data_IF_807792303148
#
_entry.id   IF_807792303148
#
_cell.length_a   1.000
_cell.length_b   1.000
_cell.length_c   1.000
_cell.angle_alpha   90.00
_cell.angle_beta   90.00
_cell.angle_gamma   90.00
#
_symmetry.space_group_name_H-M   'P 1'
#
loop_
_entity.id
_entity.type
_entity.pdbx_description
1 polymer ?
#
# COMPACT_ATOMS: atom_id res chain seq x y z
N UNK A 1 27.01 -12.43 -7.17
CA UNK A 1 27.99 -12.70 -6.41
C UNK A 1 28.56 -13.41 -4.98
N UNK A 2 29.65 -13.47 -3.88
CA UNK A 2 29.36 -14.18 -3.28
C UNK A 2 30.31 -13.39 -2.65
N UNK A 3 30.28 -12.57 -0.92
CA UNK A 3 30.94 -11.94 -0.24
C UNK A 3 32.18 -12.77 0.13
N UNK A 4 33.74 -12.48 0.05
CA UNK A 4 34.63 -13.90 0.06
C UNK A 4 35.46 -13.05 1.34
N UNK A 5 35.13 -11.61 1.57
CA UNK A 5 35.72 -10.62 2.46
C UNK A 5 36.54 -9.68 2.54
N UNK A 6 36.66 -9.05 3.30
CA UNK A 6 38.23 -7.76 3.32
C UNK A 6 39.29 -7.74 2.81
N UNK A 7 39.93 -7.27 1.99
CA UNK A 7 41.32 -6.86 1.62
C UNK A 7 41.64 -5.51 0.98
N UNK A 8 43.03 -5.32 1.93
CA UNK A 8 43.77 -4.17 1.80
C UNK A 8 44.58 -4.10 0.46
N UNK A 9 44.41 -3.40 -0.60
CA UNK A 9 45.07 -3.45 -1.86
C UNK A 9 46.14 -2.31 -1.36
N UNK A 10 47.41 -2.35 -2.30
CA UNK A 10 48.16 -1.03 -2.25
C UNK A 10 48.13 -0.76 -3.78
N UNK A 11 47.94 0.06 -4.37
CA UNK A 11 47.60 0.58 -5.87
C UNK A 11 48.65 2.22 -5.77
N UNK A 12 49.89 2.13 -6.33
CA UNK A 12 50.51 3.41 -6.43
C UNK A 12 51.07 4.32 -4.71
N UNK A 13 51.50 3.14 -3.98
CA UNK A 13 51.76 3.61 -2.65
C UNK A 13 50.41 4.49 -1.56
N UNK A 14 49.66 4.08 -2.39
CA UNK A 14 48.15 4.22 -1.65
C UNK A 14 47.43 2.85 -1.01
N UNK A 15 47.23 2.75 0.00
CA UNK A 15 46.63 1.50 1.01
C UNK A 15 45.28 1.76 1.05
N UNK A 16 44.42 1.21 0.12
CA UNK A 16 43.09 1.58 0.58
C UNK A 16 42.14 -0.27 0.64
N UNK A 17 41.08 -0.27 1.77
CA UNK A 17 40.32 -1.37 1.70
C UNK A 17 39.37 -1.28 0.39
N UNK A 18 39.17 -2.94 0.43
CA UNK A 18 38.03 -3.61 -0.64
C UNK A 18 37.37 -4.78 -0.06
N UNK A 19 35.69 -4.73 -0.63
CA UNK A 19 35.17 -5.71 -0.20
C UNK A 19 35.54 -6.97 -1.67
N UNK A 20 35.50 -8.22 -1.38
CA UNK A 20 35.85 -9.16 -2.52
C UNK A 20 34.55 -9.37 -2.64
N UNK A 21 34.24 -9.60 -4.10
CA UNK A 21 33.26 -10.61 -4.13
C UNK A 21 33.43 -11.33 -5.49
N UNK A 22 33.33 -12.79 -5.08
CA UNK A 22 33.77 -14.12 -5.96
C UNK A 22 32.43 -14.50 -6.66
N UNK A 23 32.66 -14.73 -7.81
CA UNK A 23 32.07 -14.92 -9.33
C UNK A 23 32.54 -16.51 -9.62
N UNK A 24 31.61 -16.99 -10.72
CA UNK A 24 31.95 -18.18 -11.20
C UNK A 24 33.01 -17.61 -11.75
N UNK A 25 33.99 -19.38 -11.86
CA UNK A 25 35.49 -19.41 -12.47
C UNK A 25 36.57 -18.65 -11.67
N UNK A 26 36.44 -18.75 -10.57
CA UNK A 26 37.10 -18.09 -9.44
C UNK A 26 37.73 -16.41 -10.16
N UNK A 27 36.98 -15.60 -10.83
CA UNK A 27 36.48 -14.29 -11.20
C UNK A 27 36.21 -13.67 -9.82
N UNK A 28 36.92 -12.45 -9.43
CA UNK A 28 36.37 -11.77 -8.14
C UNK A 28 36.54 -9.65 -8.81
N UNK A 29 35.56 -9.26 -7.90
CA UNK A 29 35.47 -7.80 -7.90
C UNK A 29 35.73 -7.18 -6.77
N UNK A 30 36.83 -6.69 -6.75
CA UNK A 30 37.10 -5.52 -5.62
C UNK A 30 36.25 -3.91 -5.64
N UNK A 31 35.23 -3.85 -4.85
CA UNK A 31 35.17 -2.92 -4.81
C UNK A 31 35.35 -1.59 -3.27
N UNK A 32 35.63 -0.84 -3.55
CA UNK A 32 36.29 0.16 -2.34
C UNK A 32 35.43 0.22 -1.59
N UNK A 33 35.80 0.36 -0.27
CA UNK A 33 34.75 0.55 0.98
C UNK A 33 33.47 2.18 1.21
N UNK A 34 34.62 2.64 0.25
CA UNK A 34 33.74 4.02 -0.28
C UNK A 34 32.46 3.89 -1.07
N UNK A 35 32.53 3.04 -1.44
CA UNK A 35 31.13 2.74 -2.79
C UNK A 35 30.54 1.44 -2.00
N UNK A 36 30.66 1.50 -0.91
CA UNK A 36 29.71 0.21 -0.12
C UNK A 36 28.06 0.04 -0.41
N UNK A 37 27.70 1.72 -1.01
CA UNK A 37 26.17 1.60 -1.29
C UNK A 37 25.76 0.94 -2.40
N UNK A 38 26.87 0.81 -3.47
CA UNK A 38 26.82 -0.26 -4.80
C UNK A 38 26.41 -1.50 -4.13
N UNK A 39 26.77 -2.39 -3.13
CA UNK A 39 26.16 -3.52 -2.86
C UNK A 39 25.41 -3.69 -2.05
N UNK A 40 24.43 -4.41 -2.50
CA UNK A 40 23.54 -4.89 -1.75
C UNK A 40 22.79 -6.30 -1.32
N UNK A 41 22.85 -6.57 -0.18
CA UNK A 41 22.43 -8.32 0.27
C UNK A 41 21.11 -8.33 -0.50
N UNK A 42 21.34 -9.45 -1.32
CA UNK A 42 20.67 -10.29 -1.76
C UNK A 42 19.53 -10.85 -1.02
N UNK A 43 18.04 -10.25 -1.48
CA UNK A 43 16.83 -10.53 -0.98
C UNK A 43 16.35 -11.38 -1.63
N UNK A 44 16.45 -12.62 -1.53
CA UNK A 44 15.73 -13.86 -2.02
C UNK A 44 14.93 -14.38 -1.21
N UNK A 45 13.29 -15.51 -2.11
CA UNK A 45 12.65 -16.61 -1.42
C UNK A 45 13.97 -17.07 -0.41
N UNK A 46 13.60 -17.62 0.70
CA UNK A 46 14.07 -18.47 1.80
C UNK A 46 15.09 -19.65 1.64
N UNK A 47 14.79 -20.52 0.51
CA UNK A 47 15.14 -21.50 0.55
C UNK A 47 15.45 -21.68 -1.10
N UNK A 48 15.91 -20.42 -1.84
CA UNK A 48 16.73 -20.88 -3.08
C UNK A 48 18.13 -19.96 -2.83
N UNK A 49 18.89 -20.84 -3.25
CA UNK A 49 20.55 -20.25 -3.45
C UNK A 49 20.60 -19.35 -4.70
N UNK A 50 21.11 -18.55 -4.80
CA UNK A 50 20.93 -17.86 -5.97
C UNK A 50 22.25 -18.31 -7.25
N UNK A 51 21.74 -18.60 -8.07
CA UNK A 51 23.24 -19.04 -8.58
C UNK A 51 24.26 -18.30 -9.21
N UNK A 52 25.45 -18.63 -9.06
CA UNK A 52 26.51 -17.58 -8.96
C UNK A 52 26.89 -17.31 -10.32
N UNK A 53 26.84 -16.28 -11.20
CA UNK A 53 26.50 -15.87 -12.98
C UNK A 53 28.63 -15.80 -13.24
N UNK A 54 28.82 -16.15 -14.44
CA UNK A 54 29.96 -15.60 -15.12
C UNK A 54 29.90 -14.20 -15.09
N UNK A 55 31.00 -13.58 -14.88
CA UNK A 55 31.26 -12.00 -15.11
C UNK A 55 31.35 -12.04 -16.68
N UNK A 56 30.87 -10.87 -17.01
CA UNK A 56 30.75 -10.58 -18.54
C UNK A 56 29.95 -11.39 -19.27
N UNK A 57 28.96 -12.24 -19.24
CA UNK A 57 28.07 -13.25 -19.39
C UNK A 57 27.25 -12.67 -20.16
N UNK A 58 26.83 -12.91 -21.41
CA UNK A 58 25.55 -13.44 -22.55
C UNK A 58 24.34 -13.35 -21.26
N UNK A 59 24.44 -14.80 -20.67
CA UNK A 59 23.22 -15.32 -20.06
C UNK A 59 23.07 -13.88 -19.00
N UNK A 60 23.67 -13.02 -18.00
CA UNK A 60 23.64 -12.06 -17.62
C UNK A 60 23.06 -10.71 -17.94
N UNK A 61 23.29 -10.39 -19.02
CA UNK A 61 22.88 -9.15 -20.18
C UNK A 61 21.36 -9.58 -20.61
N UNK A 62 21.32 -11.08 -20.86
CA UNK A 62 19.84 -11.35 -21.46
C UNK A 62 18.87 -10.90 -19.98
N UNK A 63 19.02 -11.74 -19.19
CA UNK A 63 18.43 -11.63 -17.74
C UNK A 63 18.28 -9.86 -17.05
N UNK A 64 19.14 -9.01 -17.77
CA UNK A 64 19.00 -7.53 -17.60
C UNK A 64 18.43 -6.94 -18.35
N UNK A 65 18.24 -7.09 -19.87
CA UNK A 65 17.16 -6.95 -20.54
C UNK A 65 15.76 -7.53 -20.45
N UNK A 66 15.89 -8.70 -19.97
CA UNK A 66 14.21 -9.22 -19.91
C UNK A 66 13.58 -8.34 -18.66
N UNK A 67 14.16 -8.24 -17.75
CA UNK A 67 14.04 -7.15 -16.35
C UNK A 67 13.28 -5.96 -16.74
N UNK A 68 14.36 -5.30 -17.85
CA UNK A 68 14.47 -4.42 -17.98
C UNK A 68 12.93 -3.49 -18.93
N UNK A 69 12.84 -4.93 -19.64
CA UNK A 69 11.42 -4.96 -20.91
C UNK A 69 10.18 -4.85 -19.66
N UNK A 70 10.62 -5.81 -19.03
CA UNK A 70 9.05 -6.27 -17.81
C UNK A 70 8.95 -5.04 -17.00
N UNK A 71 9.46 -4.24 -16.62
CA UNK A 71 9.77 -3.33 -15.70
C UNK A 71 8.91 -1.80 -16.68
N UNK A 72 9.31 -1.79 -17.82
CA UNK A 72 9.09 -0.68 -19.09
C UNK A 72 7.55 -1.06 -19.67
N UNK A 73 7.38 -2.78 -19.66
CA UNK A 73 6.08 -2.93 -19.68
C UNK A 73 4.74 -2.65 -19.17
N UNK A 74 5.56 -2.90 -17.55
CA UNK A 74 4.61 -2.43 -16.76
C UNK A 74 4.17 -0.81 -16.24
N UNK A 75 5.45 -0.32 -16.64
CA UNK A 75 5.39 1.20 -16.58
C UNK A 75 3.88 1.94 -17.52
N UNK A 76 4.52 1.61 -18.56
CA UNK A 76 3.32 1.93 -19.74
C UNK A 76 2.17 1.48 -19.27
N UNK A 77 2.03 0.41 -18.76
CA UNK A 77 0.35 -0.16 -18.14
C UNK A 77 -0.08 0.88 -16.98
N UNK A 78 0.80 1.52 -16.47
CA UNK A 78 0.35 2.41 -15.33
C UNK A 78 0.12 3.17 -15.57
N UNK A 79 0.91 4.13 -16.70
CA UNK A 79 0.41 5.43 -17.36
C UNK A 79 -0.65 5.19 -18.05
N UNK A 80 -1.12 3.71 -18.60
CA UNK A 80 -2.34 3.92 -19.65
C UNK A 80 -3.51 4.00 -18.25
N UNK A 81 -3.54 3.23 -17.63
CA UNK A 81 -4.40 3.26 -15.97
C UNK A 81 -4.48 4.53 -15.62
N UNK A 82 -3.74 5.02 -15.15
CA UNK A 82 -3.55 6.51 -14.56
C UNK A 82 -4.48 7.61 -15.18
N UNK A 83 -3.57 7.23 -16.80
CA UNK A 83 -4.64 8.17 -17.74
C UNK A 83 -6.08 7.82 -18.11
N UNK A 84 -6.27 6.69 -18.22
CA UNK A 84 -7.45 6.35 -18.65
C UNK A 84 -8.70 6.80 -16.90
N UNK A 85 -7.87 6.64 -15.88
CA UNK A 85 -8.79 7.40 -14.44
C UNK A 85 -8.32 8.60 -14.33
N UNK A 86 -7.55 9.57 -14.68
CA UNK A 86 -7.79 10.90 -15.05
C UNK A 86 -9.13 11.42 -16.31
N UNK A 87 -9.15 10.74 -17.01
CA UNK A 87 -10.30 10.96 -17.35
C UNK A 87 -11.86 10.71 -17.17
N UNK A 88 -12.39 9.66 -16.36
CA UNK A 88 -13.16 9.21 -15.64
C UNK A 88 -13.62 10.98 -14.85
N UNK A 89 -15.03 10.64 -14.89
CA UNK A 89 -15.60 11.71 -13.72
C UNK A 89 -15.59 10.80 -12.54
N UNK A 90 -15.02 11.56 -11.41
CA UNK A 90 -15.61 11.01 -10.50
C UNK A 90 -16.67 11.48 -9.80
N UNK A 91 -17.17 11.04 -8.19
CA UNK A 91 -18.11 11.53 -7.55
C UNK A 91 -17.54 12.78 -6.92
N UNK A 92 -18.12 14.17 -7.04
CA UNK A 92 -17.57 15.33 -6.25
C UNK A 92 -18.49 15.08 -4.52
N UNK A 93 -17.49 15.21 -3.86
CA UNK A 93 -17.98 14.79 -2.13
C UNK A 93 -18.16 16.15 -1.77
N UNK A 94 -19.29 16.49 -1.19
CA UNK A 94 -20.07 17.76 -0.80
C UNK A 94 -18.89 18.28 0.20
N UNK A 95 -18.30 20.04 0.45
CA UNK A 95 -17.83 20.12 1.52
C UNK A 95 -18.08 20.06 2.85
N UNK A 96 -17.55 19.94 3.88
CA UNK A 96 -17.59 19.28 5.10
C UNK A 96 -18.99 20.30 5.80
N UNK A 97 -20.06 19.69 6.10
CA UNK A 97 -21.05 19.94 7.23
C UNK A 97 -20.81 20.28 8.41
N UNK A 98 -22.15 20.12 9.50
CA UNK A 98 -21.85 20.12 10.56
C UNK A 98 -21.42 18.96 11.10
N UNK A 99 -22.09 18.07 10.67
CA UNK A 99 -21.94 16.12 11.27
C UNK A 99 -20.13 15.72 10.82
N UNK A 100 -19.92 16.27 9.66
CA UNK A 100 -18.22 15.66 9.70
C UNK A 100 -17.33 16.93 10.27
N UNK A 101 -18.04 17.82 10.76
CA UNK A 101 -16.79 18.56 11.96
C UNK A 101 -17.09 18.19 12.94
N UNK A 102 -17.91 17.76 13.22
CA UNK A 102 -18.71 17.64 14.61
C UNK A 102 -17.91 15.50 14.68
N UNK A 103 -17.65 14.88 14.26
CA UNK A 103 -16.70 13.58 13.88
C UNK A 103 -15.68 14.17 14.09
N UNK A 104 -14.51 15.14 13.27
CA UNK A 104 -13.17 15.04 13.64
C UNK A 104 -12.77 16.20 15.14
N UNK A 105 -13.85 16.89 15.36
CA UNK A 105 -13.97 17.09 17.18
C UNK A 105 -14.09 16.38 17.96
N UNK A 106 -14.61 15.14 17.81
CA UNK A 106 -14.75 14.12 19.10
C UNK A 106 -13.25 13.14 18.94
N UNK A 107 -12.40 13.21 17.89
CA UNK A 107 -11.00 12.87 18.24
C UNK A 107 -10.49 13.06 19.67
N UNK A 108 -10.01 12.22 20.45
CA UNK A 108 -9.78 12.40 22.06
C UNK A 108 -8.08 12.92 21.83
N UNK A 109 -7.79 13.11 20.56
CA UNK A 109 -5.94 13.40 21.04
C UNK A 109 -5.68 14.71 19.89
N UNK A 110 -4.71 15.55 20.50
CA UNK A 110 -4.30 16.45 19.78
C UNK A 110 -3.92 16.30 18.11
N UNK A 111 -4.24 16.67 17.42
CA UNK A 111 -3.96 16.71 15.71
C UNK A 111 -2.40 16.85 15.63
N UNK A 112 -1.41 16.17 15.36
CA UNK A 112 -0.35 16.80 14.76
C UNK A 112 -0.42 17.86 13.24
N UNK A 113 0.47 18.77 12.84
CA UNK A 113 0.46 19.43 12.03
C UNK A 113 0.08 18.96 10.91
N UNK A 114 0.87 17.64 10.40
CA UNK A 114 1.03 16.71 9.26
C UNK A 114 -0.34 15.97 9.00
N UNK A 115 -1.30 15.69 10.21
CA UNK A 115 -2.28 15.35 10.32
C UNK A 115 -3.31 16.03 9.49
N UNK A 116 -3.44 17.02 9.98
CA UNK A 116 -4.47 18.31 9.67
C UNK A 116 -4.42 18.83 8.06
N UNK A 117 -2.65 18.95 7.72
CA UNK A 117 -2.07 19.35 6.58
C UNK A 117 -3.20 18.08 5.58
N UNK A 118 -2.70 16.50 5.64
CA UNK A 118 -3.30 15.30 4.91
C UNK A 118 -4.56 15.37 5.07
N UNK A 119 -5.33 15.13 6.11
CA UNK A 119 -6.47 15.82 6.20
C UNK A 119 -7.57 16.14 5.18
N UNK A 120 -6.70 17.91 5.16
CA UNK A 120 -7.37 18.95 4.47
C UNK A 120 -6.65 18.90 2.73
N UNK A 121 -5.94 18.13 2.35
CA UNK A 121 -5.28 17.37 1.07
C UNK A 121 -6.18 16.66 0.42
N UNK A 122 -6.80 15.72 1.18
CA UNK A 122 -7.66 14.53 0.84
C UNK A 122 -8.75 15.44 0.74
N UNK A 123 -9.48 16.12 1.56
CA UNK A 123 -10.80 16.89 1.26
C UNK A 123 -10.75 17.14 0.14
N UNK A 124 -9.80 18.48 -0.05
CA UNK A 124 -9.73 18.75 -1.61
C UNK A 124 -9.88 18.17 -2.43
N UNK A 125 -9.35 16.71 -2.71
CA UNK A 125 -8.91 15.95 -3.58
C UNK A 125 -10.15 15.20 -3.69
N UNK A 126 -11.12 14.55 -2.89
CA UNK A 126 -12.66 14.44 -2.75
C UNK A 126 -13.65 15.03 -3.09
N UNK A 127 -13.09 16.62 -3.18
CA UNK A 127 -14.34 17.63 -3.88
C UNK A 127 -14.30 17.85 -5.41
N UNK A 128 -13.31 16.92 -5.72
CA UNK A 128 -12.88 17.35 -7.08
C UNK A 128 -13.96 16.37 -8.18
N UNK A 129 -14.45 16.76 -9.03
CA UNK A 129 -14.85 15.81 -10.42
C UNK A 129 -13.71 14.90 -11.14
N UNK A 130 -13.18 14.27 -10.11
CA UNK A 130 -12.21 13.20 -10.61
C UNK A 130 -11.86 11.97 -9.40
N UNK A 131 -11.89 11.13 -9.96
CA UNK A 131 -11.48 10.02 -9.01
C UNK A 131 -10.17 9.84 -8.52
N UNK A 132 -9.91 9.92 -6.90
CA UNK A 132 -8.83 10.64 -6.07
C UNK A 132 -7.86 9.12 -6.02
N UNK A 133 -6.47 9.35 -6.51
CA UNK A 133 -5.67 8.78 -6.31
C UNK A 133 -4.91 9.26 -5.40
N UNK A 134 -4.01 9.03 -4.13
CA UNK A 134 -3.72 9.43 -3.36
C UNK A 134 -3.13 8.69 -2.05
N UNK A 135 -1.44 8.25 -2.32
CA UNK A 135 -0.37 7.79 -1.17
C UNK A 135 -0.54 8.91 -0.09
N UNK A 136 -0.86 8.35 1.03
CA UNK A 136 -0.70 8.77 2.48
C UNK A 136 0.82 8.02 2.92
N UNK A 137 1.47 8.77 3.20
CA UNK A 137 3.02 8.02 3.83
C UNK A 137 3.07 8.52 5.50
N UNK A 138 3.50 7.77 6.29
CA UNK A 138 4.15 8.25 7.86
C UNK A 138 4.39 6.96 8.55
N UNK A 139 5.02 7.38 9.60
CA UNK A 139 5.89 6.24 10.15
C UNK A 139 4.32 5.34 10.86
N UNK A 140 4.99 4.27 11.43
CA UNK A 140 3.92 3.57 12.28
C UNK A 140 3.36 4.40 13.88
N UNK A 141 2.28 4.41 13.76
CA UNK A 141 1.81 4.83 15.27
C UNK A 141 1.73 6.37 15.15
N UNK A 142 2.17 7.04 13.82
CA UNK A 142 1.55 8.33 13.81
C UNK A 142 0.33 8.42 13.66
N UNK A 143 -0.48 7.86 13.52
CA UNK A 143 -2.16 8.21 13.40
C UNK A 143 -2.65 7.97 12.10
N UNK A 144 -1.96 7.76 10.66
CA UNK A 144 -2.75 7.31 9.61
C UNK A 144 -4.02 6.98 9.50
N UNK A 145 -4.12 6.32 10.07
CA UNK A 145 -5.54 4.93 10.61
C UNK A 145 -7.06 6.38 11.19
N UNK A 146 -6.46 7.28 11.87
CA UNK A 146 -7.26 8.34 11.95
C UNK A 146 -7.83 9.40 10.58
N UNK A 147 -6.79 9.68 10.04
CA UNK A 147 -7.07 10.48 8.66
C UNK A 147 -7.58 9.56 7.29
N UNK A 148 -7.40 7.99 7.50
CA UNK A 148 -8.25 7.55 6.38
C UNK A 148 -9.68 7.30 6.89
N UNK A 149 -10.01 7.22 8.53
CA UNK A 149 -10.67 7.19 9.11
C UNK A 149 -11.89 8.65 8.62
N UNK A 150 -11.47 9.88 8.57
CA UNK A 150 -12.56 11.62 8.32
C UNK A 150 -12.50 10.97 6.85
N UNK A 151 -11.87 10.35 6.14
CA UNK A 151 -12.03 10.32 5.06
C UNK A 151 -13.29 9.29 4.17
N UNK A 152 -12.93 8.03 5.36
CA UNK A 152 -14.44 7.42 5.25
C UNK A 152 -15.92 7.69 5.75
N UNK A 153 -15.49 8.75 6.63
CA UNK A 153 -16.85 9.39 7.18
C UNK A 153 -17.42 10.22 6.38
N UNK A 154 -16.43 11.12 5.92
CA UNK A 154 -16.85 12.35 5.14
C UNK A 154 -17.76 11.18 3.45
N UNK A 155 -16.71 9.96 3.31
CA UNK A 155 -17.65 9.67 2.09
C UNK A 155 -18.94 8.94 2.27
N UNK A 156 -19.12 8.15 3.93
CA UNK A 156 -20.05 7.91 4.25
C UNK A 156 -21.65 8.14 4.46
N UNK A 157 -21.24 9.37 5.15
CA UNK A 157 -21.64 10.23 5.47
C UNK A 157 -22.47 11.22 3.88
N UNK A 158 -21.91 11.00 3.03
CA UNK A 158 -22.02 11.09 1.36
C UNK A 158 -22.90 10.51 0.62
N UNK A 159 -23.67 9.87 1.44
CA UNK A 159 -24.13 8.42 1.17
C UNK A 159 -23.87 7.40 -0.05
N UNK A 160 -22.07 7.43 0.17
CA UNK A 160 -21.03 6.31 -0.86
C UNK A 160 -21.29 5.49 0.22
N UNK A 161 -20.79 4.13 -0.16
CA UNK A 161 -19.74 3.21 0.45
C UNK A 161 -18.61 3.18 0.29
N UNK A 162 -18.13 2.18 1.60
CA UNK A 162 -17.21 2.79 1.64
C UNK A 162 -16.04 0.83 1.93
N UNK A 163 -15.31 1.20 1.51
CA UNK A 163 -14.25 -0.44 1.63
C UNK A 163 -12.64 0.04 2.31
N UNK A 164 -12.66 -0.60 3.08
CA UNK A 164 -10.90 -1.11 3.83
C UNK A 164 -10.71 -1.79 3.86
N UNK A 165 -8.84 -2.00 2.71
CA UNK A 165 -8.71 -3.46 2.60
C UNK A 165 -7.37 -3.27 3.89
N UNK A 166 -7.60 -3.92 4.20
CA UNK A 166 -6.38 -5.01 5.11
C UNK A 166 -5.58 -5.90 4.92
N UNK A 167 -4.17 -6.11 5.08
CA UNK A 167 -3.36 -7.31 4.80
C UNK A 167 -4.03 -8.73 5.55
N UNK A 168 -4.02 -8.55 6.59
CA UNK A 168 -4.59 -9.78 7.24
C UNK A 168 -5.68 -9.65 7.93
N UNK A 169 -6.37 -10.73 8.23
CA UNK A 169 -7.37 -10.58 9.15
C UNK A 169 -7.46 -9.78 9.95
N UNK A 170 -6.24 -10.02 11.21
CA UNK A 170 -6.06 -9.66 12.49
C UNK A 170 -6.29 -8.13 12.24
N UNK A 171 -5.43 -7.78 11.33
CA UNK A 171 -5.75 -5.95 10.80
C UNK A 171 -7.00 -5.57 10.31
N UNK A 172 -7.26 -6.66 9.83
CA UNK A 172 -8.78 -5.73 9.57
C UNK A 172 -9.93 -6.18 10.89
N UNK A 173 -9.89 -6.90 11.98
CA UNK A 173 -10.37 -7.10 12.67
C UNK A 173 -9.93 -5.36 13.69
N UNK A 174 -9.04 -5.13 13.96
CA UNK A 174 -8.34 -4.32 14.81
C UNK A 174 -9.10 -3.12 13.85
N UNK A 175 -9.05 -2.54 12.89
CA UNK A 175 -9.58 -1.45 11.89
C UNK A 175 -10.97 -1.62 12.37
N UNK A 176 -11.98 -2.34 12.11
CA UNK A 176 -13.18 -2.73 12.64
C UNK A 176 -13.75 -2.05 13.97
N UNK A 177 -12.64 -2.76 15.23
CA UNK A 177 -12.84 -2.69 16.75
C UNK A 177 -12.72 -1.35 16.53
N UNK A 178 -11.89 -0.71 16.51
CA UNK A 178 -11.19 0.83 16.19
C UNK A 178 -12.40 1.54 15.73
N UNK A 179 -13.20 1.35 14.23
CA UNK A 179 -14.09 2.17 13.64
C UNK A 179 -15.45 2.08 14.39
N UNK A 180 -15.53 0.89 15.36
CA UNK A 180 -17.07 0.80 16.04
C UNK A 180 -16.49 1.41 16.74
N UNK A 181 -15.95 2.11 17.53
CA UNK A 181 -15.10 3.05 19.05
C UNK A 181 -15.36 4.32 18.71
N UNK A 182 -14.87 4.77 17.28
CA UNK A 182 -14.76 6.06 16.29
C UNK A 182 -15.83 6.21 15.68
N UNK A 183 -16.64 5.70 15.14
CA UNK A 183 -17.92 6.17 14.11
C UNK A 183 -19.26 6.21 15.75
N UNK A 184 -18.93 5.64 17.12
CA UNK A 184 -20.40 5.43 17.71
C UNK A 184 -21.39 7.13 17.94
N UNK A 185 -22.48 6.99 18.00
CA UNK A 185 -23.29 7.47 18.19
C UNK A 185 -23.10 8.63 16.35
N UNK A 186 -22.24 8.12 15.19
CA UNK A 186 -22.52 8.67 14.18
C UNK A 186 -23.25 8.27 13.25
N UNK A 187 -24.40 7.56 13.60
CA UNK A 187 -25.66 6.67 12.58
C UNK A 187 -24.94 6.21 11.10
N UNK A 188 -23.83 4.93 11.40
CA UNK A 188 -23.06 4.51 10.37
C UNK A 188 -22.98 3.33 10.62
N UNK A 189 -23.27 2.74 9.46
CA UNK A 189 -23.30 0.59 9.47
C UNK A 189 -21.98 0.23 9.38
N UNK A 190 -21.06 -0.11 10.15
CA UNK A 190 -19.91 -0.48 10.18
C UNK A 190 -19.59 -2.28 9.92
N UNK A 191 -19.31 -2.92 8.67
CA UNK A 191 -19.10 -4.47 9.19
C UNK A 191 -17.84 -4.84 8.66
N UNK A 192 -17.24 -6.17 8.95
CA UNK A 192 -15.88 -7.08 8.66
C UNK A 192 -16.75 -8.03 7.83
N UNK A 193 -15.30 -8.16 6.99
CA UNK A 193 -15.44 -9.46 5.97
C UNK A 193 -14.29 -10.29 6.02
N UNK A 194 -14.22 -11.31 6.98
CA UNK A 194 -13.00 -12.07 7.39
C UNK A 194 -13.36 -13.66 7.39
N UNK A 195 -12.08 -14.30 7.32
CA UNK A 195 -12.54 -15.87 7.50
C UNK A 195 -13.03 -16.29 8.65
N UNK A 196 -12.75 -15.44 10.15
CA UNK A 196 -13.86 -15.50 11.24
C UNK A 196 -15.38 -15.69 10.91
N UNK A 197 -16.01 -15.20 9.84
CA UNK A 197 -17.45 -15.57 9.99
C UNK A 197 -17.73 -16.55 9.21
N UNK A 198 -19.26 -17.33 9.78
CA UNK A 198 -19.57 -18.24 9.30
C UNK A 198 -20.17 -17.86 7.74
N UNK A 199 -20.36 -19.24 6.78
CA UNK A 199 -21.22 -19.00 5.33
C UNK A 199 -22.68 -18.16 5.99
N UNK A 200 -23.47 -17.83 6.32
CA UNK A 200 -24.71 -17.71 6.51
C UNK A 200 -24.25 -16.00 7.03
N UNK A 201 -23.59 -15.95 8.11
CA UNK A 201 -23.44 -14.54 8.39
C UNK A 201 -21.98 -13.81 7.05
N UNK A 202 -21.42 -14.31 6.23
CA UNK A 202 -21.09 -13.93 5.28
C UNK A 202 -22.07 -13.76 4.02
N UNK A 203 -22.89 -14.63 3.50
CA UNK A 203 -24.14 -14.23 2.70
C UNK A 203 -25.26 -13.51 3.54
N UNK A 204 -25.17 -12.64 4.99
CA UNK A 204 -25.91 -11.52 5.11
C UNK A 204 -25.33 -10.50 5.17
N UNK A 205 -24.21 -9.76 5.21
CA UNK A 205 -22.77 -9.07 5.20
C UNK A 205 -23.33 -8.60 3.48
N UNK A 206 -23.28 -10.09 2.51
CA UNK A 206 -23.29 -9.76 1.39
C UNK A 206 -24.32 -9.07 0.59
N UNK A 207 -25.76 -9.30 1.43
CA UNK A 207 -26.43 -9.31 0.80
C UNK A 207 -27.20 -7.82 1.30
N UNK A 208 -26.25 -7.52 2.90
CA UNK A 208 -26.62 -6.25 3.12
C UNK A 208 -25.65 -4.88 2.52
N UNK A 209 -24.42 -5.64 1.84
CA UNK A 209 -23.96 -4.81 1.44
C UNK A 209 -24.36 -4.20 0.03
N UNK A 210 -25.12 -4.93 -0.71
CA UNK A 210 -25.64 -5.07 -1.89
C UNK A 210 -26.77 -4.02 -1.91
N UNK A 211 -27.78 -4.04 -0.77
CA UNK A 211 -28.88 -3.22 -0.60
C UNK A 211 -28.48 -2.08 0.08
N UNK A 212 -27.20 -1.38 0.41
CA UNK A 212 -26.81 -0.24 0.88
C UNK A 212 -27.57 -0.21 2.37
N UNK A 213 -27.34 -1.67 2.95
CA UNK A 213 -27.70 -1.53 4.78
C UNK A 213 -25.97 -1.39 5.06
N UNK A 214 -25.26 -1.41 4.34
CA UNK A 214 -23.57 -1.29 4.98
C UNK A 214 -23.09 0.59 4.39
N UNK A 215 -22.39 1.14 5.42
CA UNK A 215 -21.76 2.15 4.24
C UNK A 215 -20.83 1.60 4.45
N UNK A 216 -19.47 1.10 5.72
CA UNK A 216 -18.42 1.15 5.38
C UNK A 216 -17.82 -0.50 6.29
N UNK A 217 -17.33 -0.92 4.82
CA UNK A 217 -16.93 -2.30 4.76
C UNK A 217 -15.44 -2.85 5.15
N UNK A 218 -15.05 -3.45 6.13
CA UNK A 218 -13.84 -3.46 6.62
C UNK A 218 -13.39 -5.55 6.43
N UNK A 219 -12.71 -5.60 5.57
CA UNK A 219 -11.59 -6.85 5.33
C UNK A 219 -10.27 -6.46 4.42
N UNK A 220 -9.70 -8.14 4.12
CA UNK A 220 -8.95 -8.37 3.52
C UNK A 220 -8.87 -8.24 2.14
N UNK A 221 -8.77 -8.55 0.94
CA UNK A 221 -8.31 -9.00 -0.08
C UNK A 221 -9.54 -9.94 -0.78
N UNK A 222 -10.27 -10.31 0.25
CA UNK A 222 -11.82 -10.89 -0.09
C UNK A 222 -12.69 -9.57 -0.45
N UNK A 223 -13.07 -8.77 -0.19
CA UNK A 223 -13.23 -7.74 -0.85
C UNK A 223 -13.78 -7.55 -2.05
N UNK A 224 -12.46 -7.55 -2.53
CA UNK A 224 -12.03 -7.56 -4.16
C UNK A 224 -12.67 -8.24 -5.25
N UNK A 225 -13.32 -9.41 -4.42
CA UNK A 225 -13.36 -10.54 -5.19
C UNK A 225 -14.71 -10.91 -5.93
N UNK A 226 -15.38 -11.20 -6.92
CA UNK A 226 -16.23 -11.15 -7.74
C UNK A 226 -17.65 -11.31 -7.63
N UNK A 227 -17.82 -11.87 -6.02
CA UNK A 227 -18.95 -12.18 -5.27
C UNK A 227 -19.35 -11.63 -4.31
N UNK A 228 -18.04 -10.12 -4.24
CA UNK A 228 -18.82 -8.81 -3.28
C UNK A 228 -19.15 -8.15 -4.06
N UNK A 229 -20.70 -7.43 -4.11
CA UNK A 229 -20.91 -6.43 -4.94
C UNK A 229 -21.18 -5.07 -4.06
N UNK A 230 -21.23 -4.35 -4.16
CA UNK A 230 -21.45 -2.95 -3.78
C UNK A 230 -22.60 -2.23 -4.42
N UNK A 231 -23.53 -1.64 -3.80
CA UNK A 231 -24.40 -0.91 -4.39
C UNK A 231 -24.05 0.24 -5.33
N UNK A 232 -23.02 1.46 -4.03
CA UNK A 232 -22.55 2.31 -4.90
C UNK A 232 -20.96 3.07 -3.70
N UNK A 233 -20.23 2.01 -4.31
CA UNK A 233 -18.86 2.17 -3.74
C UNK A 233 -18.39 3.43 -4.26
N UNK A 234 -17.92 4.39 -3.17
CA UNK A 234 -16.98 5.86 -3.50
C UNK A 234 -15.75 5.70 -2.74
N UNK A 235 -15.65 5.39 -2.20
CA UNK A 235 -14.14 5.55 -1.21
C UNK A 235 -13.61 3.72 -1.40
N UNK A 236 -12.14 3.76 -1.29
CA UNK A 236 -11.20 2.45 -1.44
C UNK A 236 -10.37 2.88 -0.63
N UNK A 237 -10.33 2.31 0.52
CA UNK A 237 -8.90 2.83 1.07
C UNK A 237 -8.12 1.47 1.58
N UNK A 238 -6.45 1.18 1.03
CA UNK A 238 -5.81 0.42 1.20
C UNK A 238 -4.50 0.35 2.54
N UNK A 239 -4.67 -0.45 3.12
CA UNK A 239 -3.43 -0.47 4.62
C UNK A 239 -2.57 -1.21 4.35
N UNK A 240 -1.43 -1.25 4.36
CA UNK A 240 -0.20 -1.83 4.04
C UNK A 240 -0.56 -2.10 2.61
N UNK A 241 -0.39 -1.05 1.53
CA UNK A 241 -0.21 -1.52 0.18
C UNK A 241 0.80 -2.73 -0.49
N UNK A 242 2.13 -2.34 0.20
CA UNK A 242 3.37 -3.03 0.18
C UNK A 242 3.50 -4.85 0.31
N UNK A 243 2.10 -5.21 1.39
CA UNK A 243 1.84 -6.47 1.69
C UNK A 243 0.99 -7.02 0.60
N UNK A 244 0.36 -6.23 -0.07
CA UNK A 244 -0.75 -7.03 -1.15
C UNK A 244 0.05 -7.47 -2.17
N UNK A 245 0.32 -8.73 -2.52
CA UNK A 245 1.44 -9.77 -3.31
C UNK A 245 1.36 -8.80 -4.75
N UNK A 246 1.57 -8.54 -5.65
CA UNK A 246 1.24 -8.85 -7.17
C UNK A 246 1.56 -9.99 -7.41
N UNK A 247 0.36 -10.51 -8.32
CA UNK A 247 0.35 -12.17 -8.53
C UNK A 247 0.25 -11.88 -10.02
#
# INVERSE_FOLDING_TARGET
GIYEGMETIEQRGIKQDYITIGYQDNAKIFIPVTQLDLVQKYVGAAEAKPKITKLGSASWQKAKTKVAKKVADIADELIQLSAERDLQKGFAFPQDDAAVTAFEAAFPYPETPDQLRSTKEIKVDMERERPMDRLLVGDVGFGKTEVAFRAAFKAAHAGKQVAILAPTTILAQQHYESMLARFDGFNLNVAVISRFQTPAQLKETKLKLKHHEIDIVVGTHRLISKDIQFSDLGLVVIDEEQRFGVK
#
